data_IF_661595406747
#
_entry.id   IF_661595406747
#
_cell.length_a   1.000
_cell.length_b   1.000
_cell.length_c   1.000
_cell.angle_alpha   90.00
_cell.angle_beta   90.00
_cell.angle_gamma   90.00
#
_symmetry.space_group_name_H-M   'P 1'
#
loop_
_entity.id
_entity.type
_entity.pdbx_description
1 polymer ?
#
# COMPACT_ATOMS: atom_id res chain seq x y z
N UNK A 1 -1.72 15.79 -15.98
CA UNK A 1 -1.90 15.84 -15.01
C UNK A 1 -2.91 15.39 -14.96
N UNK A 2 -3.53 14.18 -14.50
CA UNK A 2 -4.60 13.15 -14.37
C UNK A 2 -5.95 13.53 -14.16
N UNK A 3 -6.89 14.28 -15.08
CA UNK A 3 -8.27 14.31 -14.38
C UNK A 3 -8.85 13.84 -13.49
N UNK A 4 -9.12 14.22 -12.26
CA UNK A 4 -10.43 13.17 -11.47
C UNK A 4 -11.76 13.42 -11.91
N UNK A 5 -12.13 12.38 -11.73
CA UNK A 5 -13.71 12.38 -12.02
C UNK A 5 -14.35 13.10 -13.23
N UNK A 6 -13.83 12.70 -14.57
CA UNK A 6 -14.33 12.74 -15.60
C UNK A 6 -15.71 12.01 -15.71
N UNK A 7 -16.95 12.58 -15.86
CA UNK A 7 -18.65 11.78 -16.26
C UNK A 7 -18.13 11.19 -17.38
N UNK A 8 -18.90 10.04 -17.09
CA UNK A 8 -18.25 9.01 -18.52
C UNK A 8 -19.09 9.24 -19.60
N UNK A 9 -20.00 10.60 -18.94
CA UNK A 9 -21.30 11.23 -20.30
C UNK A 9 -21.16 12.99 -20.30
N UNK A 10 -20.28 13.43 -21.48
CA UNK A 10 -20.78 14.76 -21.00
C UNK A 10 -22.30 15.58 -21.86
N UNK A 11 -22.45 15.71 -19.96
CA UNK A 11 -24.00 16.35 -19.91
C UNK A 11 -23.96 17.50 -20.61
N UNK A 12 -24.37 18.10 -21.08
CA UNK A 12 -24.19 19.60 -21.92
C UNK A 12 -24.81 20.66 -20.50
N UNK A 13 -23.73 21.26 -19.98
CA UNK A 13 -24.14 22.41 -19.11
C UNK A 13 -25.18 23.11 -19.26
N UNK A 14 -26.12 23.28 -18.55
CA UNK A 14 -27.04 24.74 -18.94
C UNK A 14 -26.59 26.39 -18.72
N UNK A 15 -26.58 26.70 -19.57
CA UNK A 15 -26.19 28.43 -19.20
C UNK A 15 -26.29 28.85 -18.02
N UNK A 16 -27.31 28.66 -17.26
CA UNK A 16 -26.99 29.02 -15.63
C UNK A 16 -25.92 28.07 -14.83
N UNK A 17 -25.33 27.18 -15.09
CA UNK A 17 -24.75 25.99 -14.55
C UNK A 17 -23.05 26.98 -14.99
N UNK A 18 -23.10 27.47 -16.22
CA UNK A 18 -21.81 27.88 -17.34
C UNK A 18 -21.57 29.26 -16.69
N UNK A 19 -22.44 30.42 -16.12
CA UNK A 19 -22.84 31.39 -15.48
C UNK A 19 -21.96 31.25 -14.32
N UNK A 20 -22.41 30.46 -13.46
CA UNK A 20 -22.19 29.94 -12.06
C UNK A 20 -20.30 29.59 -11.58
N UNK A 21 -20.28 28.60 -13.20
CA UNK A 21 -18.49 27.86 -12.90
C UNK A 21 -17.76 29.54 -13.20
N UNK A 22 -18.32 30.50 -14.66
CA UNK A 22 -17.86 31.74 -14.78
C UNK A 22 -17.26 32.11 -13.26
N UNK A 23 -18.42 32.43 -12.82
CA UNK A 23 -18.53 33.14 -11.36
C UNK A 23 -17.12 32.72 -10.55
N UNK A 24 -17.30 31.94 -9.88
CA UNK A 24 -16.68 30.58 -9.42
C UNK A 24 -15.09 30.60 -9.73
N UNK A 25 -14.59 30.70 -11.08
CA UNK A 25 -13.51 30.64 -11.89
C UNK A 25 -13.24 31.85 -11.60
N UNK A 26 -13.53 33.44 -11.31
CA UNK A 26 -13.16 34.45 -11.34
C UNK A 26 -13.05 34.72 -10.14
N UNK A 27 -13.45 34.33 -9.09
CA UNK A 27 -13.34 34.30 -7.82
C UNK A 27 -12.11 33.62 -6.82
N UNK A 28 -12.07 32.21 -7.77
CA UNK A 28 -10.86 31.65 -7.74
C UNK A 28 -9.42 32.25 -7.97
N UNK A 29 -9.24 32.64 -9.39
CA UNK A 29 -8.36 33.12 -9.80
C UNK A 29 -7.99 34.66 -9.26
N UNK A 30 -8.65 35.44 -8.42
CA UNK A 30 -9.08 36.45 -7.89
C UNK A 30 -8.03 36.55 -6.46
N UNK A 31 -8.28 35.27 -5.67
CA UNK A 31 -7.42 35.02 -4.74
C UNK A 31 -6.99 34.19 -4.86
N UNK A 32 -6.28 33.35 -5.83
CA UNK A 32 -5.21 33.39 -6.69
C UNK A 32 -4.02 34.31 -6.61
N UNK A 33 -4.46 35.13 -7.74
CA UNK A 33 -3.34 36.22 -8.04
C UNK A 33 -3.26 37.11 -6.40
N UNK A 34 -3.97 37.67 -5.27
CA UNK A 34 -3.58 37.88 -4.22
C UNK A 34 -2.98 37.06 -3.28
N UNK A 35 -2.71 35.78 -3.28
CA UNK A 35 -1.89 35.09 -2.93
C UNK A 35 -0.53 35.09 -3.73
N UNK A 36 -0.57 34.86 -4.59
CA UNK A 36 0.92 34.82 -5.41
C UNK A 36 1.35 36.09 -5.40
N UNK A 37 0.61 37.65 -5.45
CA UNK A 37 1.40 38.53 -5.49
C UNK A 37 2.04 39.06 -4.13
N UNK A 38 0.96 38.70 -2.86
CA UNK A 38 1.55 38.88 -1.31
C UNK A 38 2.85 37.77 -1.08
N UNK A 39 2.78 36.68 -1.86
CA UNK A 39 3.91 36.13 -1.69
C UNK A 39 5.23 36.48 -2.25
N UNK A 40 4.90 37.10 -3.62
CA UNK A 40 6.01 37.48 -3.90
C UNK A 40 6.60 38.63 -3.60
N UNK A 41 5.74 39.72 -2.16
CA UNK A 41 6.65 40.55 -1.51
C UNK A 41 8.03 40.16 -0.66
N UNK A 42 7.45 38.66 -0.61
CA UNK A 42 8.45 38.15 0.67
C UNK A 42 8.18 37.77 1.99
N UNK A 43 6.80 38.44 2.16
CA UNK A 43 6.52 38.60 3.57
C UNK A 43 5.75 37.07 3.45
N UNK A 44 5.98 36.48 4.61
CA UNK A 44 5.31 35.04 5.37
C UNK A 44 4.29 35.61 6.78
N UNK A 45 3.23 36.02 6.17
CA UNK A 45 2.53 36.65 8.09
C UNK A 45 1.13 35.62 7.88
N UNK A 46 0.77 36.09 8.78
CA UNK A 46 -0.57 35.46 9.56
C UNK A 46 -1.69 35.74 8.25
N UNK A 47 -1.70 36.84 7.51
CA UNK A 47 -2.74 36.94 6.77
C UNK A 47 -2.35 36.11 5.03
N UNK A 48 -0.83 35.96 5.12
CA UNK A 48 -0.58 35.09 4.06
C UNK A 48 -1.41 33.71 4.30
N UNK A 49 -1.14 33.66 5.14
CA UNK A 49 -1.40 32.19 5.89
C UNK A 49 -2.99 31.91 5.80
N UNK A 50 -3.82 32.60 6.58
CA UNK A 50 -5.61 32.96 5.90
C UNK A 50 -5.53 32.43 4.08
N UNK A 51 -5.04 33.53 3.90
CA UNK A 51 -5.11 33.56 2.11
C UNK A 51 -4.52 32.10 1.35
N UNK A 52 -3.38 30.96 2.00
CA UNK A 52 -3.82 29.94 2.00
C UNK A 52 -4.73 28.66 2.39
N UNK A 53 -4.71 28.47 3.68
CA UNK A 53 -6.43 28.37 3.84
C UNK A 53 -7.32 27.96 2.83
N UNK A 54 -7.75 29.17 2.63
CA UNK A 54 -8.88 29.69 1.72
C UNK A 54 -8.40 29.04 0.11
N UNK A 55 -7.32 29.45 -0.25
CA UNK A 55 -7.06 28.45 -1.68
C UNK A 55 -6.80 27.05 -1.44
N UNK A 56 -6.59 26.16 -0.40
CA UNK A 56 -6.58 25.14 -0.15
C UNK A 56 -7.83 24.59 0.23
N UNK A 57 -8.66 25.19 0.52
CA UNK A 57 -10.37 24.79 0.56
C UNK A 57 -10.92 24.75 -0.33
N UNK A 58 -10.44 25.43 -1.57
CA UNK A 58 -11.19 25.51 -3.14
C UNK A 58 -9.93 24.30 -4.11
N UNK A 59 -8.79 24.49 -3.85
CA UNK A 59 -7.90 23.56 -4.79
C UNK A 59 -6.89 22.84 -3.87
N UNK A 60 -6.95 22.12 -3.33
CA UNK A 60 -5.68 21.09 -2.55
C UNK A 60 -4.33 21.07 -3.34
N UNK A 61 -5.02 20.53 -4.69
CA UNK A 61 -4.14 20.15 -5.65
C UNK A 61 -2.72 21.33 -5.75
N UNK A 62 -3.00 22.13 -5.66
CA UNK A 62 -2.63 23.64 -6.15
C UNK A 62 -0.97 24.03 -5.19
N UNK A 63 -0.57 22.90 -5.66
CA UNK A 63 1.28 22.17 -4.42
C UNK A 63 1.81 23.56 -4.64
N UNK A 64 2.04 24.66 -5.14
CA UNK A 64 2.88 25.66 -4.63
C UNK A 64 2.27 26.83 -3.14
N UNK A 65 0.83 26.48 -3.31
CA UNK A 65 0.10 27.09 -1.98
C UNK A 65 0.38 26.33 -0.66
N UNK A 66 0.78 25.16 -0.48
CA UNK A 66 1.20 23.95 0.26
C UNK A 66 2.59 24.48 1.08
N UNK A 67 3.58 25.26 -0.49
CA UNK A 67 4.57 25.48 0.21
C UNK A 67 4.79 26.82 0.51
N UNK A 68 4.02 28.06 0.20
CA UNK A 68 3.71 29.34 1.25
C UNK A 68 3.12 28.78 2.81
N UNK A 69 2.08 28.02 2.63
CA UNK A 69 1.98 27.62 3.46
C UNK A 69 3.01 27.28 4.85
N UNK A 70 3.87 26.63 4.40
CA UNK A 70 4.42 25.75 5.44
C UNK A 70 5.96 27.14 5.87
N UNK A 71 6.17 28.23 4.53
CA UNK A 71 6.52 29.52 4.60
C UNK A 71 6.53 30.09 5.90
N UNK A 72 5.08 30.43 5.87
CA UNK A 72 4.36 31.49 6.94
C UNK A 72 4.20 30.77 8.35
N UNK A 73 3.98 29.01 8.37
CA UNK A 73 4.01 28.25 9.80
C UNK A 73 5.21 28.79 10.39
N UNK A 74 6.59 28.62 9.51
CA UNK A 74 7.58 28.46 10.13
C UNK A 74 8.70 30.50 10.28
N UNK A 75 7.62 31.14 9.75
CA UNK A 75 7.75 31.96 9.86
C UNK A 75 6.94 33.22 11.14
N UNK A 76 5.96 32.49 11.51
CA UNK A 76 5.29 32.98 12.14
C UNK A 76 4.93 32.26 13.81
N UNK A 77 3.85 31.20 13.23
CA UNK A 77 3.37 30.52 14.27
C UNK A 77 4.00 29.23 14.87
N UNK A 78 5.03 28.74 14.27
CA UNK A 78 6.67 27.78 14.73
C UNK A 78 8.05 28.71 14.78
N UNK A 79 7.71 30.05 14.83
CA UNK A 79 8.90 30.60 15.05
C UNK A 79 9.68 30.59 16.00
N UNK A 80 9.79 29.90 17.34
CA UNK A 80 10.32 29.85 18.44
C UNK A 80 11.63 28.81 18.15
N UNK A 81 12.76 29.27 18.74
CA UNK A 81 13.49 28.58 18.77
C UNK A 81 13.59 27.90 20.52
N UNK A 82 14.18 26.51 20.16
CA UNK A 82 13.89 25.40 21.20
C UNK A 82 14.23 25.61 22.73
N UNK A 83 15.51 26.76 22.34
CA UNK A 83 15.82 27.85 24.04
C UNK A 83 14.55 28.48 24.77
N UNK A 84 13.78 29.15 24.46
CA UNK A 84 13.05 30.05 25.03
C UNK A 84 11.87 29.60 25.63
N UNK A 85 11.02 28.26 25.52
CA UNK A 85 9.94 27.15 26.42
C UNK A 85 10.53 27.16 27.70
N UNK A 86 11.22 28.02 28.36
CA UNK A 86 11.41 28.01 29.95
C UNK A 86 11.08 29.48 30.36
N UNK A 87 10.78 30.32 29.67
CA UNK A 87 10.16 31.61 30.39
C UNK A 87 8.92 31.56 30.93
N UNK A 88 8.40 32.17 32.18
CA UNK A 88 7.11 32.24 33.06
C UNK A 88 6.51 33.16 32.43
N UNK A 89 6.26 33.99 30.89
CA UNK A 89 5.83 35.32 30.70
C UNK A 89 4.91 35.26 29.31
N UNK A 90 4.64 34.42 28.50
CA UNK A 90 4.30 34.20 27.29
C UNK A 90 2.87 33.66 27.41
N UNK A 91 1.66 34.74 28.09
CA UNK A 91 0.70 34.13 28.68
C UNK A 91 -0.58 33.97 27.72
N UNK A 92 -0.40 34.20 26.42
CA UNK A 92 -1.35 34.51 25.21
C UNK A 92 -1.35 33.60 23.42
N UNK A 93 -0.02 33.19 23.63
CA UNK A 93 0.71 31.76 22.25
C UNK A 93 0.22 30.94 22.01
N UNK A 94 -0.17 30.38 21.36
CA UNK A 94 -0.84 29.14 20.77
C UNK A 94 0.67 28.16 21.48
N UNK A 95 1.19 27.21 21.73
CA UNK A 95 2.08 25.79 21.82
C UNK A 95 2.59 25.42 20.34
N UNK A 96 3.52 25.31 20.47
CA UNK A 96 3.83 24.29 18.75
C UNK A 96 3.15 22.85 18.77
N UNK A 97 2.84 22.56 19.43
CA UNK A 97 1.96 21.03 19.81
C UNK A 97 0.62 21.75 19.51
N UNK A 98 0.00 22.03 19.92
CA UNK A 98 -1.05 22.69 19.28
C UNK A 98 -1.31 23.72 18.10
N UNK A 99 -0.39 24.37 17.53
CA UNK A 99 -0.32 24.46 16.13
C UNK A 99 -0.35 23.37 15.47
N UNK A 100 0.65 22.68 15.55
CA UNK A 100 1.12 21.09 14.69
C UNK A 100 -0.45 20.04 14.77
N UNK A 101 -0.88 20.31 15.81
CA UNK A 101 -2.32 19.40 15.90
C UNK A 101 -3.28 20.13 15.26
N UNK A 102 -3.45 21.47 15.34
CA UNK A 102 -4.71 22.22 14.05
C UNK A 102 -4.19 22.15 12.70
N UNK A 103 -2.80 21.84 12.69
CA UNK A 103 -2.82 21.90 10.55
C UNK A 103 -3.35 20.58 10.42
N UNK A 104 -2.44 19.24 11.26
CA UNK A 104 -3.26 18.00 10.96
C UNK A 104 -4.87 18.04 11.08
N UNK A 105 -5.04 18.58 11.69
CA UNK A 105 -7.07 18.53 11.99
C UNK A 105 -7.57 19.68 10.61
N UNK A 106 -6.90 20.20 10.45
CA UNK A 106 -7.03 21.44 8.60
C UNK A 106 -6.57 20.65 7.27
N UNK A 107 -6.34 19.88 7.30
CA UNK A 107 -5.85 18.81 6.15
C UNK A 107 -7.30 17.44 6.28
N UNK A 108 -7.74 17.60 7.30
CA UNK A 108 -8.66 16.38 7.68
C UNK A 108 -9.77 16.51 6.67
N UNK A 109 -10.69 17.63 6.80
CA UNK A 109 -11.60 17.57 5.76
C UNK A 109 -11.31 17.55 4.22
N UNK A 110 -10.27 17.96 3.99
CA UNK A 110 -9.48 18.05 2.66
C UNK A 110 -9.13 16.57 2.20
N UNK A 111 -9.08 15.68 2.94
CA UNK A 111 -8.31 14.27 2.94
C UNK A 111 -9.81 13.78 2.24
N UNK A 112 -10.22 14.01 3.18
CA UNK A 112 -12.17 13.32 3.00
C UNK A 112 -13.03 13.36 1.55
N UNK A 113 -12.55 14.35 1.38
CA UNK A 113 -12.85 14.72 0.03
C UNK A 113 -11.68 14.87 -1.46
N UNK A 114 -10.67 14.55 -0.82
CA UNK A 114 -9.39 14.36 -2.04
C UNK A 114 -8.70 13.43 -1.59
N UNK A 115 -8.78 12.11 -0.89
CA UNK A 115 -8.00 11.11 -0.32
C UNK A 115 -7.14 10.52 -1.07
N UNK A 116 -6.99 10.71 -2.41
CA UNK A 116 -5.44 10.72 -3.66
C UNK A 116 -4.50 12.03 -4.15
N UNK A 117 -5.30 13.38 -3.29
CA UNK A 117 -4.17 14.18 -3.36
C UNK A 117 -2.70 14.57 -2.68
N UNK A 118 -1.60 13.96 -3.49
CA UNK A 118 -0.11 14.34 -3.20
C UNK A 118 0.11 15.10 -2.09
N UNK A 119 -0.10 16.37 -2.40
CA UNK A 119 0.01 17.41 -1.38
C UNK A 119 -0.73 17.48 -0.23
N UNK A 120 -1.64 16.92 0.14
CA UNK A 120 -1.88 16.72 1.39
C UNK A 120 -0.88 15.67 2.11
N UNK A 121 -0.95 14.69 1.90
CA UNK A 121 -0.50 13.38 2.56
C UNK A 121 1.05 13.94 2.77
N UNK A 122 1.67 14.67 1.77
CA UNK A 122 3.25 15.30 1.72
C UNK A 122 3.02 16.44 2.73
N UNK A 123 2.33 17.26 3.21
CA UNK A 123 1.88 18.73 3.81
C UNK A 123 1.92 18.24 5.18
N UNK A 124 1.07 16.46 5.35
CA UNK A 124 0.98 16.21 6.69
C UNK A 124 2.30 15.64 7.14
N UNK A 125 2.99 14.49 6.51
CA UNK A 125 4.24 14.24 6.85
C UNK A 125 5.44 15.15 7.06
N UNK A 126 5.17 16.50 6.08
CA UNK A 126 5.84 17.56 6.86
C UNK A 126 5.70 18.08 8.31
N UNK A 127 4.46 18.09 8.34
CA UNK A 127 3.90 18.24 10.15
C UNK A 127 4.14 17.64 10.84
N UNK A 128 4.33 16.31 10.87
CA UNK A 128 4.76 15.45 11.53
C UNK A 128 6.63 15.20 12.28
N UNK A 129 7.11 15.91 10.76
CA UNK A 129 8.71 15.98 11.03
C UNK A 129 9.52 17.40 11.93
N UNK A 130 7.84 18.47 11.88
CA UNK A 130 7.92 19.32 12.69
C UNK A 130 7.50 18.79 14.21
N UNK A 131 6.81 18.00 14.34
CA UNK A 131 6.49 17.51 15.81
C UNK A 131 7.69 16.87 16.16
N UNK A 132 8.35 15.88 15.81
CA UNK A 132 9.79 15.60 15.94
C UNK A 132 10.80 16.36 16.66
N UNK A 133 11.18 17.55 15.88
CA UNK A 133 12.21 18.55 15.49
C UNK A 133 11.77 19.62 16.80
N UNK A 134 10.47 19.71 17.07
CA UNK A 134 9.89 20.92 18.25
C UNK A 134 9.56 20.37 19.28
N UNK A 135 8.25 19.33 19.47
CA UNK A 135 8.23 18.70 20.42
C UNK A 135 8.85 17.85 21.69
N UNK A 136 8.60 17.52 22.76
CA UNK A 136 9.43 16.30 23.86
C UNK A 136 8.64 14.97 23.17
N UNK A 137 9.28 14.20 23.04
CA UNK A 137 9.62 12.71 22.52
C UNK A 137 7.73 12.27 22.64
N UNK A 138 7.86 12.66 24.31
CA UNK A 138 6.13 12.14 24.71
C UNK A 138 5.12 12.66 23.96
N UNK A 139 5.56 13.79 23.45
CA UNK A 139 4.09 14.78 23.22
C UNK A 139 4.46 14.48 21.12
N UNK A 140 5.28 14.29 20.38
CA UNK A 140 5.70 14.08 19.65
C UNK A 140 5.07 12.69 19.26
N UNK A 141 5.26 11.18 19.86
CA UNK A 141 4.77 10.42 19.35
C UNK A 141 3.50 10.25 19.94
N UNK A 142 2.58 10.67 20.66
CA UNK A 142 1.07 11.09 20.90
C UNK A 142 1.02 11.30 19.24
N UNK A 143 1.15 12.62 18.83
CA UNK A 143 0.39 12.60 17.57
C UNK A 143 1.19 11.50 16.29
N UNK A 144 2.02 11.19 16.60
CA UNK A 144 2.19 9.93 15.51
C UNK A 144 1.46 8.64 15.47
N UNK A 145 0.89 8.59 16.87
CA UNK A 145 0.21 6.95 17.20
C UNK A 145 -1.61 7.82 16.98
N UNK A 146 -1.46 9.01 16.96
CA UNK A 146 -3.04 9.92 16.58
C UNK A 146 -3.31 9.12 14.83
N UNK A 147 -2.10 9.41 14.45
CA UNK A 147 -1.94 9.41 12.14
C UNK A 147 -2.16 8.00 12.19
N UNK A 148 -1.65 6.81 13.14
CA UNK A 148 -2.12 5.41 13.05
C UNK A 148 -3.37 5.32 12.85
N UNK A 149 -4.00 5.53 13.22
CA UNK A 149 -5.77 5.84 13.40
C UNK A 149 -6.07 6.38 12.52
N UNK A 150 -5.85 7.28 11.90
CA UNK A 150 -6.47 8.12 10.34
C UNK A 150 -5.95 7.26 9.41
N UNK A 151 -4.67 6.67 9.53
CA UNK A 151 -4.26 5.30 8.57
C UNK A 151 -5.63 4.38 8.33
N UNK A 152 -6.01 4.07 9.22
CA UNK A 152 -6.60 2.93 9.28
C UNK A 152 -8.24 3.40 9.34
N UNK A 153 -8.68 4.28 9.78
CA UNK A 153 -10.08 5.36 9.30
C UNK A 153 -10.02 5.36 7.49
N UNK A 154 -8.68 5.93 6.91
CA UNK A 154 -8.45 6.10 5.58
C UNK A 154 -8.96 4.59 4.39
N UNK A 155 -7.92 4.16 5.37
CA UNK A 155 -7.95 2.42 4.73
C UNK A 155 -9.58 1.75 4.86
N UNK A 156 -10.19 2.33 6.15
CA UNK A 156 -11.56 1.55 6.44
C UNK A 156 -12.46 1.82 5.02
N UNK A 157 -12.37 3.53 4.64
CA UNK A 157 -13.06 3.97 3.48
C UNK A 157 -12.47 3.98 2.47
N UNK A 158 -11.72 3.75 1.64
CA UNK A 158 -11.17 2.70 0.97
C UNK A 158 -9.71 1.93 1.12
N UNK A 159 -9.51 0.59 0.87
CA UNK A 159 -8.56 -0.38 1.55
C UNK A 159 -8.00 -0.47 0.52
N UNK A 160 -8.22 -0.08 -0.83
CA UNK A 160 -7.13 0.33 -1.90
C UNK A 160 -5.96 1.52 -1.91
N UNK A 161 -6.60 2.50 -0.87
CA UNK A 161 -5.70 3.66 -1.23
C UNK A 161 -4.84 3.67 -0.97
N UNK A 162 -3.54 3.65 -1.80
CA UNK A 162 -2.04 3.27 -2.07
C UNK A 162 -1.62 4.34 -1.13
N UNK A 163 -1.81 5.93 -1.59
CA UNK A 163 -1.37 6.77 -0.52
C UNK A 163 -1.67 6.08 1.37
N UNK A 164 -2.49 6.12 1.91
CA UNK A 164 -2.91 5.47 3.16
C UNK A 164 -1.93 5.23 3.29
N UNK A 165 -2.15 3.14 2.80
CA UNK A 165 -0.95 2.68 2.40
C UNK A 165 0.51 2.66 2.92
N UNK A 166 1.01 3.77 2.23
CA UNK A 166 2.55 4.18 1.81
C UNK A 166 2.49 5.15 3.52
N UNK A 167 1.69 6.29 3.82
CA UNK A 167 1.75 6.68 4.90
C UNK A 167 1.46 6.07 6.29
N UNK A 168 0.56 4.91 5.95
CA UNK A 168 0.71 3.91 7.12
C UNK A 168 2.04 3.24 7.22
N UNK A 169 3.28 2.56 6.40
CA UNK A 169 4.28 2.31 6.60
C UNK A 169 5.15 3.87 7.30
N UNK A 170 4.93 4.64 6.54
CA UNK A 170 5.96 5.73 6.92
C UNK A 170 5.42 6.14 9.03
N UNK A 171 4.37 6.12 8.74
CA UNK A 171 3.82 6.55 10.01
C UNK A 171 4.55 5.17 11.58
N UNK A 172 4.54 4.05 11.28
CA UNK A 172 4.54 2.73 11.52
C UNK A 172 6.22 2.80 11.52
N UNK A 173 6.97 3.06 10.43
CA UNK A 173 8.63 3.23 10.55
C UNK A 173 9.27 4.18 11.29
N UNK A 174 8.33 5.67 11.70
CA UNK A 174 8.77 6.63 12.41
C UNK A 174 8.77 6.12 14.09
N UNK A 175 7.32 5.55 14.19
CA UNK A 175 7.05 5.12 15.79
C UNK A 175 8.03 3.97 15.98
N UNK A 176 8.66 3.33 15.34
CA UNK A 176 9.61 2.51 15.91
C UNK A 176 10.56 2.92 15.78
N UNK A 177 10.85 4.37 15.82
CA UNK A 177 12.48 4.98 15.21
C UNK A 177 12.63 5.35 16.69
N UNK A 178 14.29 5.66 17.08
CA UNK A 178 14.84 5.61 18.28
C UNK A 178 14.27 7.07 18.71
N UNK A 179 14.20 7.95 17.72
CA UNK A 179 13.71 9.48 17.70
C UNK A 179 12.05 9.36 18.60
N UNK A 180 11.50 8.26 18.00
CA UNK A 180 9.78 8.51 19.19
C UNK A 180 10.22 7.30 20.36
N UNK A 181 11.41 6.80 20.63
CA UNK A 181 11.57 5.94 21.15
C UNK A 181 10.91 4.70 21.35
N UNK A 182 10.69 4.17 20.06
CA UNK A 182 10.18 3.06 19.13
C UNK A 182 10.13 1.60 19.40
N UNK A 183 9.27 0.85 19.66
CA UNK A 183 9.93 -0.80 19.57
C UNK A 183 8.80 -1.01 18.24
N UNK A 184 9.32 -2.70 17.77
CA UNK A 184 8.84 -3.16 16.81
C UNK A 184 7.07 -2.99 17.13
N UNK A 185 6.32 -2.93 15.92
CA UNK A 185 5.24 -2.97 15.89
C UNK A 185 4.65 -3.69 14.75
N UNK A 186 6.13 -4.61 14.19
CA UNK A 186 5.83 -5.42 12.86
C UNK A 186 5.07 -6.88 13.43
N UNK A 187 4.28 -7.23 14.65
CA UNK A 187 2.90 -8.16 14.77
C UNK A 187 1.82 -7.64 14.61
N UNK A 188 1.79 -6.01 15.42
CA UNK A 188 0.45 -5.20 14.64
C UNK A 188 0.11 -5.07 13.85
N UNK A 189 0.60 -5.01 12.62
CA UNK A 189 0.85 -4.69 11.28
C UNK A 189 0.78 -5.90 10.48
N UNK A 190 0.95 -7.30 11.30
CA UNK A 190 0.63 -8.05 10.59
C UNK A 190 -0.57 -8.72 10.89
N UNK A 191 -1.24 -8.12 12.29
CA UNK A 191 -2.70 -8.43 12.70
C UNK A 191 -3.58 -7.80 12.17
N UNK A 192 -3.29 -6.58 11.54
CA UNK A 192 -3.61 -5.59 10.55
C UNK A 192 -3.87 -6.02 9.53
N UNK A 193 -3.33 -6.71 8.64
CA UNK A 193 -3.19 -7.48 7.25
C UNK A 193 -4.32 -8.40 7.81
N UNK A 194 -4.04 -9.38 8.18
CA UNK A 194 -4.95 -10.57 8.37
C UNK A 194 -6.62 -9.73 8.95
N UNK A 195 -6.83 -8.28 9.96
CA UNK A 195 -8.01 -7.96 9.46
C UNK A 195 -8.69 -7.35 8.37
N UNK A 196 -7.61 -6.88 7.56
CA UNK A 196 -8.05 -6.01 6.56
C UNK A 196 -8.20 -6.92 5.38
N UNK A 197 -7.47 -8.33 4.93
CA UNK A 197 -7.96 -9.09 4.38
C UNK A 197 -9.32 -9.90 4.94
N UNK A 198 -9.70 -10.45 5.87
CA UNK A 198 -11.06 -10.87 6.37
C UNK A 198 -11.86 -9.41 6.15
N UNK A 199 -11.74 -8.51 5.83
CA UNK A 199 -12.90 -7.53 5.53
C UNK A 199 -13.23 -7.93 4.08
N UNK A 200 -11.93 -7.61 3.08
CA UNK A 200 -12.07 -8.30 1.70
C UNK A 200 -10.97 -8.74 0.94
N UNK A 201 -10.91 -10.05 0.90
CA UNK A 201 -10.24 -11.13 0.26
C UNK A 201 -9.52 -10.65 -1.38
N UNK A 202 -9.87 -9.59 -1.76
CA UNK A 202 -9.81 -8.97 -2.95
C UNK A 202 -8.93 -7.36 -2.61
N UNK A 203 -8.43 -7.64 -1.27
CA UNK A 203 -7.54 -6.15 -1.16
C UNK A 203 -6.03 -6.93 -1.05
N UNK A 204 -5.82 -6.53 -2.52
CA UNK A 204 -4.51 -6.53 -2.77
C UNK A 204 -3.20 -5.89 -1.81
N UNK A 205 -3.82 -4.33 -1.43
CA UNK A 205 -2.60 -3.83 -1.07
C UNK A 205 -2.32 -4.86 0.45
N UNK A 206 -3.38 -5.32 1.09
CA UNK A 206 -3.06 -5.74 1.94
C UNK A 206 -2.54 -7.44 1.94
N UNK A 207 -2.47 -8.37 1.24
CA UNK A 207 -1.40 -9.42 0.97
C UNK A 207 -0.03 -9.31 0.24
N UNK A 208 -0.12 -7.40 -0.21
CA UNK A 208 1.27 -7.45 -0.49
C UNK A 208 1.74 -6.51 0.73
N UNK A 209 1.00 -5.97 1.36
CA UNK A 209 1.79 -5.61 3.05
C UNK A 209 2.22 -6.86 4.06
N UNK A 210 1.08 -7.80 3.94
CA UNK A 210 1.65 -9.03 4.70
C UNK A 210 2.89 -9.61 4.05
N UNK A 211 3.14 -9.80 2.98
CA UNK A 211 3.92 -10.95 1.86
C UNK A 211 5.87 -9.52 2.39
N UNK A 212 5.32 -8.43 2.67
CA UNK A 212 6.76 -7.96 3.28
C UNK A 212 7.15 -8.05 4.70
N UNK A 213 6.36 -7.98 5.68
CA UNK A 213 6.35 -8.45 6.79
C UNK A 213 6.84 -9.56 7.60
N UNK A 214 6.39 -11.01 6.80
CA UNK A 214 6.69 -11.76 7.09
C UNK A 214 8.21 -12.38 7.22
N UNK A 215 8.90 -11.92 6.40
CA UNK A 215 10.48 -12.28 6.61
C UNK A 215 10.54 -11.25 7.58
N UNK A 216 10.77 -10.00 8.04
CA UNK A 216 11.10 -9.31 9.38
C UNK A 216 9.95 -9.61 10.62
N UNK A 217 9.00 -11.13 10.70
CA UNK A 217 8.20 -11.28 11.69
C UNK A 217 9.42 -12.62 11.99
N UNK A 218 9.63 -13.46 11.43
CA UNK A 218 10.40 -14.56 11.26
C UNK A 218 11.58 -13.94 11.74
N UNK A 219 12.14 -13.12 11.62
CA UNK A 219 13.84 -13.00 12.03
C UNK A 219 13.36 -12.37 13.68
N UNK A 220 12.80 -11.55 13.48
CA UNK A 220 12.55 -10.74 15.42
C UNK A 220 12.01 -11.65 15.71
N UNK A 221 10.71 -12.88 16.05
CA UNK A 221 10.83 -13.78 16.35
C UNK A 221 11.97 -15.16 16.67
N UNK A 222 13.02 -14.64 16.68
CA UNK A 222 14.58 -15.58 16.57
C UNK A 222 14.03 -17.04 15.79
N UNK A 223 13.00 -17.27 14.90
CA UNK A 223 12.16 -18.55 14.51
C UNK A 223 13.43 -19.46 13.86
N UNK A 224 13.33 -20.40 14.74
CA UNK A 224 14.47 -21.50 14.28
C UNK A 224 13.01 -22.56 12.64
N UNK A 225 13.73 -23.54 12.20
CA UNK A 225 13.90 -24.09 10.68
C UNK A 225 12.43 -24.70 10.82
N UNK A 226 11.73 -25.30 12.49
CA UNK A 226 10.87 -25.87 12.49
C UNK A 226 9.17 -24.90 12.44
N UNK A 227 9.90 -23.45 13.28
CA UNK A 227 8.59 -22.83 13.19
C UNK A 227 8.62 -21.96 11.73
N UNK A 228 9.59 -21.62 10.82
CA UNK A 228 9.60 -20.91 9.84
C UNK A 228 8.80 -22.45 8.55
N UNK A 229 8.78 -23.72 8.72
CA UNK A 229 8.45 -24.62 7.96
C UNK A 229 6.82 -24.09 8.66
N UNK A 230 6.71 -24.43 9.84
CA UNK A 230 5.32 -24.37 10.36
C UNK A 230 4.52 -22.97 9.82
N UNK A 231 5.18 -22.20 9.65
CA UNK A 231 4.93 -20.52 9.57
C UNK A 231 4.08 -20.76 7.59
N UNK A 232 5.45 -21.10 7.11
CA UNK A 232 5.07 -21.41 5.74
C UNK A 232 3.75 -22.41 5.26
N UNK A 233 3.51 -23.32 6.06
CA UNK A 233 2.43 -24.30 5.83
C UNK A 233 1.36 -23.49 6.39
N UNK A 234 0.79 -22.35 7.04
CA UNK A 234 0.06 -21.66 7.72
C UNK A 234 -0.61 -20.45 6.68
N UNK A 235 0.74 -19.95 6.09
CA UNK A 235 0.15 -19.44 5.04
C UNK A 235 -0.30 -19.83 3.23
N UNK A 236 0.11 -21.06 3.20
CA UNK A 236 -0.30 -21.52 2.42
C UNK A 236 -1.73 -22.31 2.70
N UNK A 237 -2.03 -22.85 3.81
CA UNK A 237 -3.50 -22.89 4.09
C UNK A 237 -4.26 -21.98 3.99
N UNK A 238 -4.00 -20.76 4.66
CA UNK A 238 -4.76 -19.53 4.81
C UNK A 238 -5.71 -18.52 3.32
N UNK A 239 -4.30 -18.88 2.27
CA UNK A 239 -4.28 -18.28 1.09
C UNK A 239 -5.29 -19.50 0.71
N UNK A 240 -5.28 -20.76 0.66
CA UNK A 240 -5.94 -22.03 0.05
C UNK A 240 -7.62 -21.58 0.58
N UNK A 241 -7.66 -21.13 1.81
CA UNK A 241 -9.25 -21.26 2.35
C UNK A 241 -9.63 -19.83 1.56
N UNK A 242 -8.95 -19.00 1.25
CA UNK A 242 -9.01 -17.99 0.39
C UNK A 242 -9.89 -18.15 -0.84
N UNK A 243 -9.08 -18.63 -1.45
CA UNK A 243 -9.19 -19.45 -2.70
C UNK A 243 -10.07 -20.59 -3.01
N UNK A 244 -10.43 -20.97 -2.08
CA UNK A 244 -11.85 -21.60 -2.18
C UNK A 244 -13.21 -20.70 -2.04
N UNK A 245 -12.84 -19.77 -1.62
CA UNK A 245 -14.20 -18.80 -1.59
C UNK A 245 -14.12 -17.59 -2.77
N UNK A 246 -12.99 -17.45 -3.27
CA UNK A 246 -12.61 -16.71 -4.07
C UNK A 246 -11.80 -16.54 -5.49
N UNK A 247 -11.73 -17.87 -5.78
CA UNK A 247 -11.14 -18.62 -7.20
C UNK A 247 -10.79 -17.47 -7.91
N UNK A 248 -11.92 -16.93 -8.88
CA UNK A 248 -11.95 -15.69 -9.65
C UNK A 248 -10.48 -14.27 -9.16
N UNK A 249 -10.61 -14.37 -8.00
CA UNK A 249 -9.77 -12.83 -7.28
C UNK A 249 -8.22 -13.33 -7.47
N UNK A 250 -7.89 -12.40 -8.76
CA UNK A 250 -6.21 -12.45 -9.14
C UNK A 250 -5.25 -12.35 -7.88
N UNK A 251 -5.94 -11.19 -7.21
CA UNK A 251 -5.12 -11.31 -5.66
C UNK A 251 -4.57 -12.28 -4.82
N UNK A 252 -5.60 -13.11 -4.74
CA UNK A 252 -5.28 -14.05 -3.89
C UNK A 252 -4.31 -15.19 -4.86
N UNK A 253 -4.11 -15.43 -5.84
CA UNK A 253 -3.59 -15.90 -6.89
C UNK A 253 -2.15 -15.35 -6.95
N UNK A 254 -1.77 -13.93 -6.83
CA UNK A 254 -0.56 -13.41 -6.80
C UNK A 254 0.42 -13.72 -5.62
N UNK A 255 -0.30 -13.92 -4.39
CA UNK A 255 -0.31 -14.32 -3.21
C UNK A 255 -0.05 -15.87 -2.90
N UNK A 256 -0.50 -16.30 -3.64
CA UNK A 256 -0.03 -18.03 -3.87
C UNK A 256 1.20 -18.18 -4.84
N UNK A 257 1.13 -17.44 -6.02
CA UNK A 257 2.31 -17.49 -6.80
C UNK A 257 3.54 -16.84 -5.71
N UNK A 258 3.35 -16.07 -5.11
CA UNK A 258 4.64 -15.52 -4.32
C UNK A 258 4.97 -16.61 -3.33
N UNK A 259 4.27 -17.30 -2.49
CA UNK A 259 4.39 -18.30 -1.77
C UNK A 259 5.00 -19.41 -2.47
N UNK A 260 4.39 -19.90 -3.51
CA UNK A 260 5.06 -20.95 -4.39
C UNK A 260 6.29 -21.22 -4.85
N UNK A 261 6.33 -19.21 -5.38
CA UNK A 261 8.05 -18.79 -5.75
C UNK A 261 9.43 -18.90 -4.28
N UNK A 262 8.43 -18.77 -3.17
CA UNK A 262 9.32 -18.96 -1.86
C UNK A 262 10.01 -20.34 -1.92
N UNK A 263 8.79 -21.57 -2.40
CA UNK A 263 9.01 -22.73 -2.40
C UNK A 263 10.19 -23.35 -3.65
N UNK A 264 9.88 -22.89 -4.97
CA UNK A 264 10.47 -23.20 -5.81
C UNK A 264 11.78 -22.67 -6.01
N UNK A 265 12.08 -21.43 -5.57
CA UNK A 265 13.38 -21.12 -5.98
C UNK A 265 14.70 -21.31 -4.92
N UNK A 266 15.95 -21.18 -5.40
CA UNK A 266 16.85 -21.38 -4.76
C UNK A 266 16.82 -20.16 -3.80
N UNK A 267 17.20 -21.38 -1.90
CA UNK A 267 16.89 -20.30 -0.76
C UNK A 267 18.03 -18.98 -1.03
N UNK A 268 17.53 -17.90 -1.08
CA UNK A 268 18.29 -16.60 -0.77
C UNK A 268 17.59 -16.04 0.79
N UNK A 269 18.58 -15.00 1.57
CA UNK A 269 18.29 -14.55 2.43
C UNK A 269 16.87 -14.06 3.12
N UNK A 270 15.75 -13.90 2.10
CA UNK A 270 14.83 -13.60 1.94
C UNK A 270 13.21 -14.72 2.06
N UNK A 271 13.28 -15.92 1.74
CA UNK A 271 12.91 -17.08 1.68
C UNK A 271 12.42 -17.25 3.00
N UNK A 272 11.04 -17.31 3.43
CA UNK A 272 10.04 -17.98 4.46
C UNK A 272 11.32 -19.27 5.64
N UNK A 273 11.46 -19.91 5.03
CA UNK A 273 12.04 -21.36 5.02
C UNK A 273 13.10 -22.12 4.51
N UNK A 274 14.49 -21.49 4.69
CA UNK A 274 15.49 -21.22 3.55
C UNK A 274 16.19 -22.88 4.33
N UNK A 275 15.93 -23.88 4.56
CA UNK A 275 16.58 -24.47 5.03
C UNK A 275 15.36 -25.78 4.72
N UNK A 276 14.58 -26.05 3.97
CA UNK A 276 13.91 -27.27 3.45
C UNK A 276 14.83 -27.77 2.44
N UNK A 277 14.98 -28.90 2.48
CA UNK A 277 15.57 -29.90 1.64
C UNK A 277 14.50 -29.59 -0.07
N UNK A 278 15.05 -30.19 -0.93
CA UNK A 278 14.62 -30.40 -1.83
C UNK A 278 13.40 -31.57 -2.23
N UNK A 279 13.57 -32.16 -1.30
CA UNK A 279 12.46 -33.27 -1.29
C UNK A 279 10.99 -33.31 -0.43
N UNK A 280 11.35 -31.91 0.70
CA UNK A 280 10.62 -30.88 1.73
C UNK A 280 9.81 -29.97 0.45
N UNK A 281 10.49 -29.45 -0.14
CA UNK A 281 10.00 -28.63 -1.01
C UNK A 281 9.08 -28.99 -2.62
N UNK A 282 9.53 -29.84 -2.73
CA UNK A 282 8.84 -31.18 -3.41
C UNK A 282 7.45 -31.57 -3.55
N UNK A 283 7.57 -31.58 -2.04
CA UNK A 283 6.38 -32.36 -1.06
C UNK A 283 4.87 -31.33 -0.54
N UNK A 284 5.73 -30.27 -0.97
CA UNK A 284 4.84 -28.72 -0.64
C UNK A 284 4.05 -28.82 -2.25
N UNK A 285 4.79 -28.67 -3.35
CA UNK A 285 4.39 -28.51 -4.70
C UNK A 285 3.10 -29.12 -5.30
N UNK A 286 3.75 -31.32 -4.97
CA UNK A 286 2.85 -31.80 -4.28
C UNK A 286 1.14 -31.16 -4.53
N UNK A 287 1.39 -31.20 -3.18
CA UNK A 287 0.04 -30.79 -2.39
C UNK A 287 -0.50 -29.95 -3.04
N UNK A 288 0.23 -28.68 -3.52
CA UNK A 288 -0.28 -27.62 -4.12
C UNK A 288 -0.76 -28.07 -5.58
N UNK A 289 -0.36 -28.73 -6.67
CA UNK A 289 -0.92 -29.09 -7.43
C UNK A 289 -2.33 -30.32 -7.36
N UNK A 290 -2.12 -31.13 -6.11
CA UNK A 290 -3.26 -31.79 -5.66
C UNK A 290 -5.03 -30.71 -5.33
N UNK A 291 -3.68 -30.11 -4.73
CA UNK A 291 -5.67 -28.84 -3.95
C UNK A 291 -5.74 -28.16 -5.52
N UNK A 292 -5.22 -27.51 -6.09
CA UNK A 292 -5.19 -26.46 -7.29
C UNK A 292 -6.16 -27.85 -8.21
N UNK A 293 -6.04 -28.90 -8.31
CA UNK A 293 -6.93 -29.98 -9.19
C UNK A 293 -7.96 -30.18 -8.23
N UNK A 294 -8.16 -30.61 -7.06
CA UNK A 294 -9.34 -30.32 -6.75
C UNK A 294 -10.34 -29.21 -6.90
N UNK A 295 -9.61 -27.84 -6.68
CA UNK A 295 -10.42 -26.71 -6.83
C UNK A 295 -10.62 -26.38 -8.63
N UNK A 296 -9.81 -26.85 -9.32
CA UNK A 296 -10.30 -27.35 -10.60
C UNK A 296 -11.86 -28.35 -11.41
N UNK A 297 -12.01 -29.08 -10.33
CA UNK A 297 -13.54 -29.82 -10.67
C UNK A 297 -14.47 -28.83 -10.53
N UNK A 298 -14.81 -27.61 -9.56
CA UNK A 298 -15.95 -27.06 -9.83
C UNK A 298 -15.54 -25.53 -10.21
N UNK A 299 -14.53 -25.42 -10.66
CA UNK A 299 -14.37 -24.53 -11.02
C UNK A 299 -12.98 -24.02 -12.44
N UNK A 300 -13.80 -25.34 -13.28
CA UNK A 300 -12.97 -25.13 -14.99
C UNK A 300 -12.63 -24.10 -15.92
N UNK A 301 -13.77 -23.15 -15.25
CA UNK A 301 -13.61 -22.02 -16.62
C UNK A 301 -13.00 -20.50 -15.72
N UNK A 302 -11.75 -20.68 -14.47
CA UNK A 302 -11.25 -19.95 -14.32
C UNK A 302 -9.54 -19.90 -14.32
N UNK A 303 -9.55 -19.08 -15.25
CA UNK A 303 -7.72 -19.16 -15.81
C UNK A 303 -6.74 -19.57 -14.91
N UNK A 304 -7.08 -18.58 -13.71
CA UNK A 304 -6.18 -18.66 -12.47
C UNK A 304 -5.40 -19.70 -12.35
N UNK A 305 -6.48 -20.37 -11.50
CA UNK A 305 -6.32 -22.31 -11.44
C UNK A 305 -5.31 -22.84 -12.64
N UNK A 306 -5.54 -22.87 -14.05
CA UNK A 306 -4.75 -23.08 -14.81
C UNK A 306 -3.28 -22.40 -15.02
N UNK A 307 -3.38 -20.73 -14.75
CA UNK A 307 -1.70 -20.53 -14.73
C UNK A 307 -1.50 -21.15 -13.41
N UNK A 308 -1.69 -20.83 -11.81
CA UNK A 308 -0.81 -21.81 -10.71
C UNK A 308 -0.56 -23.61 -10.90
N UNK A 309 -1.68 -23.70 -11.50
CA UNK A 309 -1.02 -25.22 -11.88
C UNK A 309 -0.20 -25.55 -12.69
N UNK A 310 0.09 -24.82 -13.82
CA UNK A 310 1.47 -24.22 -14.34
C UNK A 310 2.75 -24.30 -14.16
N UNK A 311 2.33 -23.19 -12.97
CA UNK A 311 3.26 -22.80 -12.43
C UNK A 311 4.02 -24.14 -11.42
N UNK A 312 3.15 -24.68 -10.88
CA UNK A 312 3.87 -25.96 -9.89
C UNK A 312 3.77 -26.75 -10.33
N UNK A 313 3.94 -27.12 -11.62
CA UNK A 313 4.26 -28.16 -12.26
C UNK A 313 5.56 -27.83 -12.83
N UNK A 314 6.13 -27.05 -13.58
CA UNK A 314 6.80 -26.68 -13.77
C UNK A 314 8.14 -26.44 -12.89
N UNK A 315 7.56 -26.09 -11.75
CA UNK A 315 8.54 -26.07 -10.57
C UNK A 315 8.66 -27.10 -9.52
N UNK A 316 7.87 -28.35 -9.83
CA UNK A 316 8.43 -29.52 -9.55
C UNK A 316 9.18 -30.23 -10.12
N UNK A 317 9.36 -30.23 -11.22
CA UNK A 317 9.86 -31.22 -12.57
C UNK A 317 11.27 -30.00 -12.43
N UNK A 318 11.41 -28.96 -11.92
CA UNK A 318 12.83 -28.36 -12.20
C UNK A 318 13.76 -28.76 -10.60
N UNK A 319 13.17 -29.11 -9.66
CA UNK A 319 13.64 -29.86 -8.46
C UNK A 319 13.63 -31.22 -8.38
N UNK A 320 12.56 -31.87 -9.27
CA UNK A 320 13.10 -33.06 -9.60
C UNK A 320 14.09 -33.78 -10.82
N UNK A 321 15.08 -32.64 -11.18
CA UNK A 321 15.66 -32.89 -12.37
C UNK A 321 15.02 -33.56 -13.47
N UNK A 322 14.00 -33.33 -13.58
CA UNK A 322 13.28 -33.89 -15.29
C UNK A 322 13.78 -35.76 -14.86
N UNK A 323 13.37 -36.62 -14.22
CA UNK A 323 13.58 -37.60 -13.70
C UNK A 323 12.25 -38.25 -13.23
N UNK A 324 11.77 -37.69 -12.32
CA UNK A 324 10.34 -37.58 -12.24
C UNK A 324 9.17 -37.24 -12.91
N UNK A 325 9.07 -38.02 -14.05
CA UNK A 325 7.90 -37.68 -14.75
C UNK A 325 6.53 -37.83 -14.48
N UNK A 326 6.22 -36.58 -14.12
CA UNK A 326 4.50 -36.66 -13.72
C UNK A 326 3.91 -37.58 -14.65
N UNK A 327 4.31 -38.91 -14.48
CA UNK A 327 3.49 -40.21 -15.18
C UNK A 327 1.27 -40.12 -14.68
N UNK A 328 0.79 -38.93 -15.38
CA UNK A 328 -0.14 -38.42 -14.57
C UNK A 328 -1.41 -38.60 -15.89
N UNK A 329 -2.43 -38.80 -15.63
CA UNK A 329 -3.58 -39.50 -16.85
C UNK A 329 -4.59 -38.36 -16.77
N UNK A 330 -4.17 -36.94 -15.49
CA UNK A 330 -4.78 -35.76 -15.46
C UNK A 330 -4.17 -34.55 -15.84
N UNK A 331 -4.57 -34.33 -17.06
CA UNK A 331 -4.30 -32.78 -17.76
C UNK A 331 -2.88 -32.84 -17.94
N UNK A 332 -2.02 -33.24 -19.29
CA UNK A 332 -0.45 -33.57 -19.41
C UNK A 332 -0.12 -32.00 -19.83
N UNK A 333 0.71 -31.29 -19.65
CA UNK A 333 1.64 -29.97 -19.92
C UNK A 333 0.91 -29.26 -21.25
N UNK A 334 0.81 -30.17 -21.89
CA UNK A 334 0.19 -30.00 -23.26
C UNK A 334 -1.26 -29.05 -23.48
N UNK A 335 -1.73 -29.90 -22.55
CA UNK A 335 -3.23 -29.91 -22.65
C UNK A 335 -3.85 -28.85 -21.94
N UNK A 336 -2.86 -28.55 -20.56
CA UNK A 336 -2.47 -27.09 -20.13
C UNK A 336 -2.92 -25.59 -20.10
N UNK A 337 -1.54 -26.05 -21.17
CA UNK A 337 -1.10 -24.59 -22.38
C UNK A 337 -2.24 -24.52 -23.13
N UNK A 338 -2.68 -25.69 -23.89
CA UNK A 338 -3.77 -25.65 -25.13
C UNK A 338 -4.59 -24.61 -24.24
N UNK A 339 -5.35 -24.87 -23.16
CA UNK A 339 -6.20 -24.15 -22.37
C UNK A 339 -5.96 -22.84 -21.84
N UNK A 340 -5.12 -22.59 -21.47
CA UNK A 340 -4.53 -21.25 -21.45
C UNK A 340 -4.83 -20.44 -22.41
N UNK A 341 -3.99 -20.82 -23.24
CA UNK A 341 -4.09 -20.26 -24.73
C UNK A 341 -6.09 -19.90 -25.24
N UNK A 342 -6.71 -20.81 -25.36
CA UNK A 342 -8.02 -20.73 -25.82
C UNK A 342 -8.53 -19.47 -24.67
N UNK A 343 -8.56 -19.62 -22.93
CA UNK A 343 -9.08 -18.88 -21.89
C UNK A 343 -8.54 -17.35 -21.85
N UNK A 344 -7.05 -17.35 -22.61
CA UNK A 344 -6.31 -15.95 -22.72
C UNK A 344 -5.59 -15.50 -23.93
N UNK A 345 -6.37 -15.27 -25.15
CA UNK A 345 -5.51 -15.24 -26.64
C UNK A 345 -5.09 -13.74 -26.07
N UNK A 346 -5.24 -12.87 -25.62
CA UNK A 346 -3.96 -11.44 -25.21
C UNK A 346 -3.00 -11.82 -25.31
N UNK A 347 -2.72 -12.84 -23.99
CA UNK A 347 -1.30 -13.35 -23.58
C UNK A 347 -1.00 -14.91 -24.36
N UNK A 348 -1.39 -15.08 -25.29
CA UNK A 348 -0.95 -16.10 -26.13
C UNK A 348 0.48 -16.52 -26.18
N UNK A 349 1.36 -15.34 -26.18
CA UNK A 349 2.71 -15.06 -26.96
C UNK A 349 3.95 -15.74 -25.42
N UNK A 350 2.83 -15.39 -24.15
CA UNK A 350 3.45 -15.98 -23.17
C UNK A 350 3.26 -17.31 -22.89
N UNK A 351 2.38 -18.09 -23.58
CA UNK A 351 2.48 -19.30 -23.61
C UNK A 351 3.20 -20.11 -24.18
N UNK A 352 3.43 -19.56 -25.53
CA UNK A 352 4.22 -19.70 -26.65
C UNK A 352 5.47 -19.81 -25.88
N UNK A 353 6.07 -18.73 -25.29
CA UNK A 353 7.62 -18.90 -24.63
C UNK A 353 7.74 -20.01 -23.78
N UNK A 354 6.79 -20.37 -22.78
CA UNK A 354 6.76 -21.50 -21.83
C UNK A 354 6.91 -22.92 -22.23
N UNK A 355 6.19 -22.64 -23.49
CA UNK A 355 6.25 -24.11 -23.99
C UNK A 355 7.31 -24.38 -24.98
N UNK A 356 8.21 -23.73 -24.83
CA UNK A 356 9.29 -23.58 -26.00
C UNK A 356 10.45 -23.83 -24.77
N UNK A 357 10.13 -22.78 -23.77
CA UNK A 357 11.56 -23.25 -22.64
C UNK A 357 11.32 -24.63 -21.48
N UNK A 358 9.76 -24.76 -22.02
CA UNK A 358 9.94 -26.26 -20.95
C UNK A 358 11.04 -27.50 -22.17
N UNK A 359 9.95 -27.14 -24.18
CA UNK A 359 11.10 -28.09 -24.58
C UNK A 359 12.12 -28.02 -24.81
N UNK A 360 13.43 -27.31 -24.15
CA UNK A 360 14.85 -27.16 -24.37
C UNK A 360 15.04 -27.20 -23.17
N UNK A 361 14.33 -28.13 -22.00
CA UNK A 361 15.26 -28.68 -20.80
C UNK A 361 14.58 -30.04 -21.12
N UNK A 362 14.09 -30.23 -21.97
CA UNK A 362 13.49 -31.87 -21.72
C UNK A 362 14.33 -32.76 -23.07
N UNK A 363 15.33 -31.45 -23.98
CA UNK A 363 16.38 -32.11 -24.99
C UNK A 363 17.30 -31.99 -24.83
#
# INVERSE_FOLDING_TARGET
MASHDVPRVTQKRTEEQRLRDVEKIKAYRHLQDQTLSRAASGTYDLELFQLTTKLLHLNPEFYTVWNLRRRCLLSSLLSREADEQQQPGAGDRESDGSVLQSELAFTVPLLMRLPKCYWIWNFRQWVLSQAIARLPVPAARKIWETELGLTSKMLGKDHRNFHAWGYRRLVVASLESPELGGASLAEDEFAFTTAMIGRDLSNFSAWHSRSRLVPRILEERSADDAARAAFLAAELNYVREALNLGPEDQSLWYYHRLLVAQIANPPNQHVIAPRLSDQERATYLRREIEEIRDLLEDYAEVQWIYEALLECILALERLEGGTGRIQDESLGLQALLAKLRAMDPMRAGRWDAIEGHAALQNG
#
